data_IF_142648374300
#
_entry.id   IF_142648374300
#
_cell.length_a   1.000
_cell.length_b   1.000
_cell.length_c   1.000
_cell.angle_alpha   90.00
_cell.angle_beta   90.00
_cell.angle_gamma   90.00
#
_symmetry.space_group_name_H-M   'P 1'
#
loop_
_entity.id
_entity.type
_entity.pdbx_description
1 polymer ?
#
# COMPACT_ATOMS: atom_id res chain seq x y z
N UNK A 1 71.78 43.97 -65.81
CA UNK A 1 71.22 44.98 -64.60
C UNK A 1 70.94 45.16 -64.18
N UNK A 2 69.42 45.14 -63.95
CA UNK A 2 68.51 45.28 -62.72
C UNK A 2 67.61 44.29 -62.35
N UNK A 3 66.69 44.30 -61.39
CA UNK A 3 66.17 43.77 -60.52
C UNK A 3 65.09 44.17 -60.42
N UNK A 4 63.70 43.36 -59.68
CA UNK A 4 62.82 43.88 -59.39
C UNK A 4 61.53 44.24 -59.77
N UNK A 5 60.13 43.78 -59.27
CA UNK A 5 59.87 42.46 -58.05
C UNK A 5 58.39 41.97 -58.40
N UNK A 6 58.32 40.61 -58.12
CA UNK A 6 57.09 40.08 -57.75
C UNK A 6 56.13 40.15 -56.77
N UNK A 7 55.38 41.06 -56.81
CA UNK A 7 54.07 41.35 -56.01
C UNK A 7 53.49 40.01 -55.86
N UNK A 8 53.74 39.09 -54.82
CA UNK A 8 53.10 37.86 -54.39
C UNK A 8 51.52 38.32 -53.94
N UNK A 9 50.23 38.67 -53.95
CA UNK A 9 49.17 38.79 -53.48
C UNK A 9 49.36 37.14 -52.56
N UNK A 10 49.86 37.34 -51.37
CA UNK A 10 49.01 36.19 -50.30
C UNK A 10 47.16 36.15 -50.14
N UNK A 11 46.60 35.09 -50.73
CA UNK A 11 45.50 34.95 -50.74
C UNK A 11 45.13 34.06 -49.57
N UNK A 12 45.00 34.94 -48.72
CA UNK A 12 44.19 33.96 -47.25
C UNK A 12 42.95 33.50 -47.29
N UNK A 13 43.40 31.86 -47.74
CA UNK A 13 42.22 30.91 -47.25
C UNK A 13 41.57 30.92 -46.34
N UNK A 14 40.13 31.92 -45.95
CA UNK A 14 39.61 31.23 -44.51
C UNK A 14 39.29 30.15 -44.18
N UNK A 15 39.75 29.66 -43.70
CA UNK A 15 39.16 28.30 -43.22
C UNK A 15 37.64 28.37 -42.42
N UNK A 16 36.91 27.77 -43.11
CA UNK A 16 35.38 27.46 -42.74
C UNK A 16 35.26 26.81 -41.41
N UNK A 17 34.94 27.51 -40.88
CA UNK A 17 34.66 26.47 -39.20
C UNK A 17 34.37 25.68 -39.45
N UNK A 18 34.51 24.54 -39.19
CA UNK A 18 33.97 23.01 -39.24
C UNK A 18 32.64 22.32 -38.53
N UNK A 19 31.87 22.92 -39.10
CA UNK A 19 30.20 22.83 -38.52
C UNK A 19 29.93 21.13 -37.78
N UNK A 20 31.10 20.32 -38.36
CA UNK A 20 30.50 19.02 -37.96
C UNK A 20 30.59 19.11 -36.59
N UNK A 21 31.46 19.62 -35.58
CA UNK A 21 32.26 19.61 -34.27
C UNK A 21 30.51 20.06 -33.67
N UNK A 22 30.19 21.11 -33.64
CA UNK A 22 28.75 21.49 -33.11
C UNK A 22 27.27 20.67 -33.73
N UNK A 23 27.51 19.97 -34.46
CA UNK A 23 26.29 19.26 -34.78
C UNK A 23 26.12 17.80 -33.86
N UNK A 24 27.75 17.34 -33.84
CA UNK A 24 28.05 15.80 -33.51
C UNK A 24 27.87 16.68 -31.61
N UNK A 25 28.16 17.56 -31.35
CA UNK A 25 27.86 18.16 -30.05
C UNK A 25 26.38 18.15 -29.57
N UNK A 26 25.37 18.48 -30.41
CA UNK A 26 24.00 18.50 -30.16
C UNK A 26 23.77 17.47 -30.05
N UNK A 27 24.11 16.13 -31.20
CA UNK A 27 24.00 14.79 -30.96
C UNK A 27 23.85 13.86 -29.31
N UNK A 28 25.01 14.75 -29.15
CA UNK A 28 26.07 14.06 -27.91
C UNK A 28 25.04 14.49 -26.92
N UNK A 29 24.47 15.61 -26.39
CA UNK A 29 23.89 16.46 -25.87
C UNK A 29 22.30 15.98 -25.87
N UNK A 30 21.87 15.43 -26.70
CA UNK A 30 20.67 15.18 -26.78
C UNK A 30 20.37 13.59 -26.37
N UNK A 31 21.60 13.16 -26.92
CA UNK A 31 21.36 11.41 -26.16
C UNK A 31 21.88 11.65 -24.34
N UNK A 32 22.64 12.76 -23.71
CA UNK A 32 22.91 12.72 -22.78
C UNK A 32 21.34 13.06 -21.66
N UNK A 33 20.18 13.88 -22.50
CA UNK A 33 19.26 14.22 -21.73
C UNK A 33 18.30 12.98 -22.20
N UNK A 34 18.21 12.47 -22.83
CA UNK A 34 17.45 11.25 -22.95
C UNK A 34 17.54 10.37 -22.42
N UNK A 35 18.96 10.16 -21.78
CA UNK A 35 19.72 9.18 -20.68
C UNK A 35 19.00 9.40 -19.42
N UNK A 36 19.22 10.67 -19.46
CA UNK A 36 18.70 11.09 -17.93
C UNK A 36 17.43 11.42 -17.67
N UNK A 37 16.90 11.90 -18.66
CA UNK A 37 14.96 11.28 -18.70
C UNK A 37 14.64 9.73 -18.45
N UNK A 38 15.52 9.14 -18.69
CA UNK A 38 15.28 7.34 -18.76
C UNK A 38 15.23 7.20 -17.45
N UNK A 39 16.63 7.18 -16.83
CA UNK A 39 17.10 7.56 -15.53
C UNK A 39 16.47 8.01 -14.04
N UNK A 40 15.76 8.83 -14.75
CA UNK A 40 14.75 9.49 -13.78
C UNK A 40 13.02 9.13 -13.92
N UNK A 41 12.99 8.89 -14.91
CA UNK A 41 11.62 8.11 -15.33
C UNK A 41 11.73 6.95 -14.65
N UNK A 42 12.82 5.81 -14.61
CA UNK A 42 13.09 4.31 -13.57
C UNK A 42 13.27 4.89 -12.26
N UNK A 43 13.70 5.86 -11.87
CA UNK A 43 13.62 5.78 -10.55
C UNK A 43 12.49 6.28 -9.45
N UNK A 44 11.56 7.05 -10.22
CA UNK A 44 10.25 7.44 -10.22
C UNK A 44 9.19 6.59 -10.22
N UNK A 45 9.40 5.57 -11.40
CA UNK A 45 8.41 4.21 -11.09
C UNK A 45 8.96 3.63 -10.33
N UNK A 46 10.04 2.92 -10.27
CA UNK A 46 10.61 1.92 -9.10
C UNK A 46 10.65 2.25 -7.99
N UNK A 47 10.60 3.71 -7.79
CA UNK A 47 9.96 4.26 -6.04
C UNK A 47 8.33 3.82 -5.61
N UNK A 48 8.07 3.44 -6.50
CA UNK A 48 6.24 4.12 -6.31
C UNK A 48 5.83 1.92 -6.62
N UNK A 49 7.02 1.96 -7.23
CA UNK A 49 6.43 0.18 -7.03
C UNK A 49 5.92 -0.64 -5.86
N UNK A 50 4.59 -1.33 -5.66
CA UNK A 50 4.33 -1.91 -4.29
C UNK A 50 5.41 -2.70 -4.47
N UNK A 51 5.52 -2.88 -2.60
CA UNK A 51 7.09 -3.72 -1.92
C UNK A 51 6.46 -4.93 -1.54
N UNK A 52 5.10 -4.94 -1.27
CA UNK A 52 4.39 -6.14 -0.76
C UNK A 52 2.94 -5.96 -0.62
N UNK A 53 2.07 -7.24 -0.78
CA UNK A 53 0.60 -7.01 -0.88
C UNK A 53 -0.40 -6.14 -0.40
N UNK A 54 -0.08 -5.80 0.75
CA UNK A 54 -0.68 -4.35 1.40
C UNK A 54 -0.72 -3.32 0.78
N UNK A 55 0.78 -2.82 0.08
CA UNK A 55 0.96 -1.96 -1.08
C UNK A 55 0.17 -1.63 -1.73
N UNK A 56 0.19 -3.38 -2.94
CA UNK A 56 -0.76 -2.96 -3.98
C UNK A 56 -2.41 -3.40 -3.27
N UNK A 57 -2.88 -3.54 -2.59
CA UNK A 57 -4.35 -3.33 -2.07
C UNK A 57 -4.33 -1.89 -2.08
N UNK A 58 -3.38 -1.22 -1.53
CA UNK A 58 -3.48 0.75 -0.92
C UNK A 58 -3.47 1.27 -1.90
N UNK A 59 -2.43 1.08 -2.64
CA UNK A 59 -2.00 2.10 -4.10
C UNK A 59 -3.27 1.47 -5.09
N UNK A 60 -3.44 0.69 -5.02
CA UNK A 60 -4.78 0.51 -6.64
C UNK A 60 -5.76 0.64 -5.93
N UNK A 61 -6.44 0.47 -4.70
CA UNK A 61 -7.42 1.24 -4.00
C UNK A 61 -7.54 3.21 -4.10
N UNK A 62 -6.68 3.13 -3.94
CA UNK A 62 -6.64 4.43 -3.77
C UNK A 62 -6.73 5.20 -5.14
N UNK A 63 -6.21 4.61 -6.14
CA UNK A 63 -6.43 5.26 -7.57
C UNK A 63 -8.06 4.91 -7.97
N UNK A 64 -8.43 3.93 -7.58
CA UNK A 64 -9.69 3.42 -8.29
C UNK A 64 -10.81 3.67 -7.22
N UNK A 65 -10.95 4.08 -5.90
CA UNK A 65 -11.74 3.89 -4.79
C UNK A 65 -12.79 5.26 -5.21
N UNK A 66 -12.71 6.69 -5.98
CA UNK A 66 -13.39 7.72 -6.88
C UNK A 66 -14.16 7.02 -7.62
N UNK A 67 -14.30 6.49 -8.22
CA UNK A 67 -14.64 6.43 -10.09
C UNK A 67 -15.09 4.78 -9.73
N UNK A 68 -14.56 3.58 -9.87
CA UNK A 68 -14.52 1.90 -10.09
C UNK A 68 -13.74 1.14 -9.36
N UNK A 69 -13.87 1.63 -7.96
CA UNK A 69 -13.60 1.01 -6.63
C UNK A 69 -12.91 -0.77 -7.12
N UNK A 70 -11.67 -0.86 -7.50
CA UNK A 70 -11.44 -2.12 -7.57
C UNK A 70 -12.03 -2.98 -6.78
N UNK A 71 -11.93 -2.67 -5.34
CA UNK A 71 -12.95 -3.88 -4.25
C UNK A 71 -14.04 -4.11 -4.38
N UNK A 72 -15.11 -3.49 -5.38
CA UNK A 72 -16.25 -4.15 -5.86
C UNK A 72 -16.32 -5.47 -6.68
N UNK A 73 -15.22 -5.48 -6.90
CA UNK A 73 -15.03 -6.89 -7.98
C UNK A 73 -14.71 -8.46 -7.07
N UNK A 74 -14.49 -7.97 -5.82
CA UNK A 74 -14.93 -9.43 -4.73
C UNK A 74 -16.19 -9.51 -4.53
N UNK A 75 -16.34 -10.97 -4.86
CA UNK A 75 -17.53 -11.30 -4.38
C UNK A 75 -18.17 -11.38 -2.77
N UNK A 76 -19.38 -10.66 -3.10
CA UNK A 76 -19.64 -10.94 -1.36
C UNK A 76 -19.57 -9.55 -0.96
N UNK A 77 -18.57 -8.49 -1.27
CA UNK A 77 -17.78 -7.59 -0.50
C UNK A 77 -18.97 -6.07 -1.04
N UNK A 78 -19.31 -5.39 0.22
CA UNK A 78 -19.80 -4.13 0.13
C UNK A 78 -19.38 -2.98 0.27
N UNK A 79 -19.34 -2.12 -0.61
CA UNK A 79 -18.71 -0.51 -0.16
C UNK A 79 -20.01 0.24 -0.50
N UNK A 80 -19.72 1.34 0.20
CA UNK A 80 -21.05 2.57 0.49
C UNK A 80 -20.88 3.24 -0.85
N UNK A 81 -21.98 3.38 -1.28
CA UNK A 81 -21.73 4.24 -2.46
C UNK A 81 -21.48 5.56 -2.55
N UNK A 82 -21.32 6.59 -1.23
CA UNK A 82 -20.90 7.41 -0.84
C UNK A 82 -19.97 7.53 0.10
N UNK A 83 -19.42 8.34 -0.18
CA UNK A 83 -17.43 8.51 0.50
C UNK A 83 -17.57 10.05 1.34
N UNK A 84 -17.43 10.40 2.09
CA UNK A 84 -17.26 9.68 3.41
C UNK A 84 -18.37 9.34 4.29
N UNK A 85 -18.42 9.04 5.18
CA UNK A 85 -19.32 8.49 6.11
C UNK A 85 -19.24 9.16 7.25
N UNK A 86 -20.64 9.14 7.72
CA UNK A 86 -21.08 10.61 8.16
C UNK A 86 -20.22 10.82 9.84
N UNK A 87 -19.25 9.76 10.36
CA UNK A 87 -18.66 10.32 11.61
C UNK A 87 -17.12 11.29 11.54
N UNK A 88 -17.35 12.33 12.28
CA UNK A 88 -16.19 13.00 12.53
C UNK A 88 -14.49 12.49 12.04
N UNK A 89 -14.20 11.17 12.58
CA UNK A 89 -13.34 10.39 12.51
C UNK A 89 -13.30 9.48 11.22
N UNK A 90 -13.60 9.07 10.25
CA UNK A 90 -14.15 8.44 9.12
C UNK A 90 -14.45 8.93 8.42
N UNK A 91 -14.37 10.72 8.25
CA UNK A 91 -15.20 11.83 7.25
C UNK A 91 -14.65 12.01 5.62
N UNK A 92 -13.26 10.96 5.53
CA UNK A 92 -12.75 10.95 4.52
C UNK A 92 -11.84 9.51 4.54
N UNK A 93 -12.62 8.84 4.69
CA UNK A 93 -11.60 7.13 4.74
C UNK A 93 -12.72 5.77 4.19
N UNK A 94 -12.31 5.41 2.94
CA UNK A 94 -12.78 4.67 2.32
C UNK A 94 -13.24 3.20 3.27
N UNK A 95 -14.38 2.15 3.44
CA UNK A 95 -14.67 1.93 4.28
C UNK A 95 -15.66 0.46 3.04
N UNK A 96 -14.98 -0.96 3.26
CA UNK A 96 -16.11 -1.96 2.93
C UNK A 96 -16.17 -2.77 3.64
N UNK A 97 -17.26 -3.94 4.08
CA UNK A 97 -17.18 -5.62 4.46
C UNK A 97 -17.75 -6.29 3.72
N UNK A 98 -17.55 -7.60 4.33
CA UNK A 98 -18.34 -9.47 3.80
C UNK A 98 -19.75 -8.94 4.33
N UNK A 99 -20.08 -9.58 2.95
CA UNK A 99 -21.93 -9.32 3.45
C UNK A 99 -22.01 -10.54 4.74
N UNK A 100 -21.21 -11.37 3.89
CA UNK A 100 -21.59 -12.88 4.57
C UNK A 100 -19.56 -13.37 5.10
N UNK A 101 -19.75 -12.77 6.60
CA UNK A 101 -18.31 -13.31 7.57
C UNK A 101 -18.14 -15.06 7.11
N UNK A 102 -16.89 -15.41 7.04
CA UNK A 102 -17.01 -17.00 7.46
C UNK A 102 -17.40 -17.45 9.30
N UNK A 103 -17.87 -18.79 9.07
CA UNK A 103 -18.60 -19.31 10.16
C UNK A 103 -17.93 -18.59 11.39
N UNK A 104 -18.92 -18.39 12.38
CA UNK A 104 -17.94 -17.68 13.48
C UNK A 104 -17.97 -16.43 14.18
N UNK A 105 -17.78 -15.94 12.55
CA UNK A 105 -17.61 -13.97 12.70
C UNK A 105 -18.67 -13.39 12.54
N UNK A 106 -18.92 -12.94 13.14
CA UNK A 106 -19.70 -11.34 12.96
C UNK A 106 -19.97 -10.61 12.30
N UNK A 107 -18.72 -9.78 11.56
CA UNK A 107 -17.98 -8.65 11.34
C UNK A 107 -17.05 -9.01 10.38
N UNK A 108 -16.38 -8.35 9.32
CA UNK A 108 -14.81 -8.60 8.65
C UNK A 108 -15.16 -6.94 7.82
N UNK A 109 -14.52 -6.08 7.99
CA UNK A 109 -14.21 -4.67 7.06
C UNK A 109 -13.00 -4.81 6.41
N UNK A 110 -13.00 -4.35 5.84
CA UNK A 110 -11.64 -3.56 5.30
C UNK A 110 -11.49 -2.06 4.98
N UNK A 111 -10.79 -1.34 5.40
CA UNK A 111 -11.19 0.38 5.24
C UNK A 111 -9.76 1.10 5.07
N UNK A 112 -9.95 2.05 4.81
CA UNK A 112 -8.97 3.05 4.22
C UNK A 112 -8.30 4.71 4.61
N UNK A 113 -7.42 4.98 4.86
CA UNK A 113 -7.20 6.34 5.39
C UNK A 113 -6.27 7.11 4.20
N UNK A 114 -6.67 7.74 3.24
CA UNK A 114 -5.84 8.12 2.28
C UNK A 114 -5.00 9.46 3.06
N UNK A 115 -5.92 9.88 3.62
CA UNK A 115 -5.67 11.72 3.98
C UNK A 115 -4.68 11.79 5.12
N UNK A 116 -4.93 10.81 6.29
CA UNK A 116 -4.32 11.11 7.60
C UNK A 116 -3.01 10.05 7.68
N UNK A 117 -2.36 10.67 8.74
CA UNK A 117 -0.65 9.76 9.09
C UNK A 117 -0.69 8.47 9.45
N UNK A 118 -1.25 8.05 10.24
CA UNK A 118 -1.15 7.22 11.67
C UNK A 118 -1.69 5.57 10.99
N UNK A 119 -2.47 5.54 10.22
CA UNK A 119 -2.93 3.99 9.67
C UNK A 119 -3.72 4.18 8.47
N UNK A 120 -3.17 3.55 6.54
CA UNK A 120 -3.50 4.13 5.86
C UNK A 120 -4.72 2.85 5.25
N UNK A 121 -4.08 1.70 5.58
CA UNK A 121 -5.10 0.66 5.56
C UNK A 121 -5.50 -0.18 6.62
N UNK A 122 -6.68 -0.87 7.13
CA UNK A 122 -7.14 -1.57 8.09
C UNK A 122 -7.66 -2.74 7.85
N UNK A 123 -7.63 -3.93 8.15
CA UNK A 123 -8.59 -5.34 7.76
C UNK A 123 -9.08 -5.43 9.81
N UNK A 124 -10.49 -5.73 9.71
CA UNK A 124 -10.82 -5.81 11.34
C UNK A 124 -12.20 -6.77 11.10
N UNK A 125 -12.03 -7.71 11.95
CA UNK A 125 -12.81 -8.80 12.24
C UNK A 125 -13.69 -9.29 13.67
N UNK A 126 -14.52 -9.07 13.69
CA UNK A 126 -15.31 -9.34 15.26
C UNK A 126 -15.56 -11.10 14.91
N UNK A 127 -15.08 -11.80 16.16
CA UNK A 127 -15.60 -13.16 16.65
C UNK A 127 -16.42 -13.22 17.98
N UNK A 128 -17.39 -14.16 17.84
CA UNK A 128 -18.21 -14.23 19.40
C UNK A 128 -17.23 -15.09 20.04
N UNK A 129 -17.08 -14.69 21.22
CA UNK A 129 -16.22 -15.54 22.23
C UNK A 129 -17.14 -15.92 23.19
N UNK A 130 -18.45 -15.09 23.75
CA UNK A 130 -19.51 -15.77 24.70
C UNK A 130 -20.36 -14.85 24.76
N UNK A 131 -21.93 -14.94 25.34
CA UNK A 131 -22.82 -14.28 25.05
C UNK A 131 -22.14 -12.69 26.16
N UNK A 132 -23.00 -11.91 25.25
CA UNK A 132 -22.64 -10.65 25.70
C UNK A 132 -20.89 -10.22 25.22
N UNK A 133 -20.30 -10.96 24.79
CA UNK A 133 -18.35 -10.52 24.66
C UNK A 133 -17.82 -11.15 23.00
N UNK A 134 -16.98 -10.10 22.63
CA UNK A 134 -16.27 -10.85 21.15
C UNK A 134 -15.02 -9.94 21.39
N UNK A 135 -14.16 -10.87 20.22
CA UNK A 135 -13.08 -10.14 20.22
C UNK A 135 -13.50 -9.68 18.74
N UNK A 136 -12.32 -8.23 18.87
CA UNK A 136 -11.99 -7.95 18.01
C UNK A 136 -10.89 -7.55 17.44
N UNK A 137 -9.96 -8.00 16.53
CA UNK A 137 -9.11 -8.48 15.33
C UNK A 137 -8.82 -6.97 14.54
N UNK A 138 -7.89 -5.99 15.12
CA UNK A 138 -7.56 -5.04 14.12
C UNK A 138 -6.00 -4.98 13.62
N UNK A 139 -5.95 -5.03 12.37
CA UNK A 139 -4.66 -4.95 11.36
C UNK A 139 -4.76 -4.36 10.80
N UNK A 140 -3.62 -2.89 11.48
CA UNK A 140 -3.35 -1.97 10.67
C UNK A 140 -2.14 -1.69 9.57
N UNK A 141 -2.22 -1.56 8.46
CA UNK A 141 -0.98 -1.52 7.54
C UNK A 141 -0.56 0.15 7.55
N UNK A 142 0.77 0.62 7.35
CA UNK A 142 1.31 1.55 7.62
C UNK A 142 2.19 1.61 6.09
N UNK A 143 1.64 2.41 4.97
CA UNK A 143 2.93 2.02 3.52
C UNK A 143 3.99 3.10 4.05
N UNK A 144 3.72 3.98 4.74
CA UNK A 144 5.07 4.52 5.18
C UNK A 144 6.51 3.90 5.28
N UNK A 145 6.08 3.29 6.84
CA UNK A 145 7.18 2.35 7.57
C UNK A 145 7.09 1.16 7.03
N UNK A 146 6.27 0.82 6.03
CA UNK A 146 5.79 -0.81 5.33
C UNK A 146 5.59 -1.83 6.72
N UNK A 147 4.61 -1.21 8.04
CA UNK A 147 4.71 -2.19 8.93
C UNK A 147 3.32 -2.60 8.75
N UNK A 148 2.77 -3.69 9.27
CA UNK A 148 1.40 -4.17 9.98
C UNK A 148 1.99 -4.60 11.29
N UNK A 149 0.12 -3.92 12.02
CA UNK A 149 0.34 -4.22 13.55
C UNK A 149 -0.61 -4.74 13.49
N UNK A 150 -0.89 -5.91 13.93
CA UNK A 150 -1.93 -6.89 14.85
C UNK A 150 -1.95 -6.68 16.09
N UNK A 151 -3.42 -6.31 16.46
CA UNK A 151 -4.02 -5.97 18.07
C UNK A 151 -5.16 -6.47 18.39
N UNK A 152 -5.61 -6.78 19.31
CA UNK A 152 -6.63 -7.41 19.90
C UNK A 152 -7.45 -6.61 20.65
N UNK A 153 -9.08 -6.52 20.95
CA UNK A 153 -9.55 -6.02 21.75
C UNK A 153 -10.60 -6.52 22.00
N UNK A 154 -10.74 -6.52 23.39
CA UNK A 154 -12.30 -7.35 23.90
C UNK A 154 -13.39 -6.18 23.65
N UNK A 155 -14.80 -6.73 23.23
CA UNK A 155 -16.06 -5.85 23.26
C UNK A 155 -16.83 -6.59 24.19
N UNK A 156 -17.61 -5.75 25.11
CA UNK A 156 -18.52 -6.19 25.87
C UNK A 156 -19.97 -5.83 25.37
N UNK A 157 -20.47 -6.22 25.27
CA UNK A 157 -22.04 -5.73 25.23
C UNK A 157 -22.60 -5.00 26.35
N UNK A 158 -23.11 -4.37 26.45
CA UNK A 158 -24.20 -3.34 27.38
C UNK A 158 -23.61 -1.91 27.18
N UNK A 159 -22.94 -1.73 26.86
CA UNK A 159 -22.05 -0.02 26.64
C UNK A 159 -21.11 -0.47 25.11
N UNK A 160 -21.69 0.64 23.83
CA UNK A 160 -21.32 0.60 22.78
C UNK A 160 -19.83 0.98 22.46
N UNK A 161 -19.46 1.79 23.68
CA UNK A 161 -17.97 2.53 23.60
C UNK A 161 -17.47 1.39 24.77
N UNK A 162 -17.79 0.58 25.66
CA UNK A 162 -16.65 -0.20 26.18
C UNK A 162 -15.77 -1.30 25.48
N UNK A 163 -14.14 -0.77 25.02
CA UNK A 163 -13.37 -1.73 24.70
C UNK A 163 -12.42 -1.74 25.87
N UNK A 164 -12.02 -2.97 25.37
CA UNK A 164 -10.99 -3.20 26.48
C UNK A 164 -9.66 -2.93 25.42
N UNK A 165 -8.58 -2.21 25.90
CA UNK A 165 -7.28 -2.68 24.90
C UNK A 165 -5.91 -2.69 25.79
N UNK A 166 -6.46 -2.43 26.76
CA UNK A 166 -5.28 -3.01 27.79
C UNK A 166 -4.64 -3.93 27.98
N UNK A 167 -3.12 -4.21 27.39
CA UNK A 167 -2.95 -5.55 26.80
C UNK A 167 -2.95 -6.77 28.38
N UNK A 168 -2.71 -6.56 29.57
CA UNK A 168 -2.77 -7.04 30.33
C UNK A 168 -4.37 -7.98 30.45
N UNK A 169 -5.87 -6.64 30.22
CA UNK A 169 -6.67 -7.46 30.55
C UNK A 169 -7.07 -7.97 29.65
N UNK A 170 -7.02 -7.57 28.41
CA UNK A 170 -6.95 -8.53 27.13
C UNK A 170 -6.34 -9.60 26.99
N UNK A 171 -5.26 -9.94 27.84
CA UNK A 171 -4.56 -11.45 27.79
C UNK A 171 -5.55 -12.29 28.91
N UNK A 172 -6.10 -11.72 30.02
CA UNK A 172 -6.20 -11.89 30.87
C UNK A 172 -8.04 -12.65 30.44
N UNK A 173 -8.58 -12.02 29.96
CA UNK A 173 -9.83 -12.42 28.72
C UNK A 173 -9.83 -13.35 28.12
N UNK A 174 -9.03 -13.38 27.53
CA UNK A 174 -8.40 -14.62 26.13
C UNK A 174 -8.30 -15.56 27.07
N UNK A 175 -7.48 -16.05 27.90
CA UNK A 175 -7.39 -16.90 29.25
C UNK A 175 -8.42 -17.37 29.55
N UNK A 176 -9.30 -16.64 30.15
CA UNK A 176 -10.72 -16.74 30.74
C UNK A 176 -11.11 -17.87 30.23
N UNK A 177 -11.11 -17.48 28.68
CA UNK A 177 -12.15 -18.45 27.37
C UNK A 177 -11.18 -19.44 26.48
N UNK A 178 -9.95 -19.76 27.23
CA UNK A 178 -9.13 -20.45 26.37
C UNK A 178 -8.62 -20.13 25.41
N UNK A 179 -8.64 -18.82 24.83
CA UNK A 179 -8.13 -18.67 23.63
C UNK A 179 -6.32 -18.22 23.61
N UNK A 180 -5.54 -18.97 22.82
CA UNK A 180 -4.42 -18.87 22.92
C UNK A 180 -4.03 -18.15 21.77
N UNK A 181 -2.41 -18.03 22.05
CA UNK A 181 -1.83 -17.08 20.75
C UNK A 181 -1.77 -17.60 19.47
N UNK A 182 -1.78 -19.10 19.66
CA UNK A 182 -1.82 -20.18 18.39
C UNK A 182 -3.49 -19.85 17.55
N UNK A 183 -4.47 -19.68 18.36
CA UNK A 183 -6.11 -19.17 17.80
C UNK A 183 -5.85 -18.07 17.40
N UNK A 184 -5.56 -17.45 18.28
CA UNK A 184 -5.22 -15.62 17.40
C UNK A 184 -4.36 -15.78 15.88
N UNK A 185 -3.43 -16.23 16.03
CA UNK A 185 -2.83 -16.54 14.50
C UNK A 185 -3.43 -17.46 13.30
N UNK A 186 -4.31 -18.76 14.26
CA UNK A 186 -5.52 -19.16 13.53
C UNK A 186 -6.37 -18.65 12.64
N UNK A 187 -7.12 -17.36 13.43
CA UNK A 187 -8.08 -16.21 13.12
C UNK A 187 -7.65 -15.10 11.94
N UNK A 188 -6.39 -14.98 12.54
CA UNK A 188 -5.80 -14.37 11.22
C UNK A 188 -5.39 -14.73 10.36
N UNK A 189 -5.04 -15.98 9.87
CA UNK A 189 -5.01 -16.87 9.04
C UNK A 189 -6.11 -16.99 7.95
N UNK A 190 -7.07 -17.42 8.53
CA UNK A 190 -8.00 -17.85 8.02
C UNK A 190 -9.17 -16.62 7.40
N UNK A 191 -9.03 -15.37 8.27
CA UNK A 191 -9.28 -14.16 7.70
C UNK A 191 -9.09 -13.40 6.93
N UNK A 192 -7.44 -12.88 7.78
CA UNK A 192 -6.75 -12.04 6.54
C UNK A 192 -5.78 -12.87 5.45
N UNK A 193 -5.35 -13.66 5.49
CA UNK A 193 -5.13 -14.39 4.34
C UNK A 193 -5.79 -15.64 3.42
N UNK A 194 -6.67 -16.23 3.80
CA UNK A 194 -7.40 -17.24 3.24
C UNK A 194 -8.71 -16.57 2.82
N UNK A 195 -9.02 -15.74 3.65
CA UNK A 195 -10.16 -14.69 2.47
C UNK A 195 -9.88 -13.66 1.82
N UNK A 196 -8.99 -12.41 3.20
CA UNK A 196 -9.04 -10.99 2.27
C UNK A 196 -8.15 -10.56 1.11
N UNK A 197 -6.50 -11.32 1.53
CA UNK A 197 -5.70 -11.83 0.48
C UNK A 197 -6.21 -12.44 -0.64
N UNK A 198 -6.75 -13.52 -0.13
CA UNK A 198 -6.94 -14.53 -1.59
C UNK A 198 -8.00 -14.18 -2.73
N UNK A 199 -8.83 -13.18 -2.01
CA UNK A 199 -10.30 -12.27 -2.65
C UNK A 199 -9.47 -11.53 -3.73
N UNK A 200 -7.95 -10.59 -2.69
CA UNK A 200 -7.97 -9.73 -3.95
C UNK A 200 -6.82 -10.72 -4.83
N UNK A 201 -6.45 -11.25 -4.49
CA UNK A 201 -5.54 -12.03 -5.61
C UNK A 201 -6.73 -13.16 -6.52
N UNK A 202 -7.96 -12.60 -6.65
CA UNK A 202 -8.72 -13.16 -7.35
C UNK A 202 -8.98 -12.31 -8.58
N UNK A 203 -9.29 -10.69 -8.12
CA UNK A 203 -9.57 -9.91 -8.74
C UNK A 203 -8.36 -8.67 -8.60
N UNK A 204 -7.36 -8.82 -8.86
CA UNK A 204 -6.09 -8.39 -9.11
C UNK A 204 -4.65 -9.52 -9.51
N UNK A 205 -4.03 -9.13 -10.41
CA UNK A 205 -2.78 -10.06 -10.90
C UNK A 205 -1.70 -9.13 -10.48
N UNK A 206 -1.95 -9.94 -8.77
CA UNK A 206 -0.79 -9.53 -7.75
C UNK A 206 0.56 -10.12 -7.93
N UNK A 207 2.01 -9.73 -7.16
CA UNK A 207 2.88 -10.09 -7.53
C UNK A 207 3.21 -10.61 -5.80
N UNK A 208 2.19 -10.64 -5.30
CA UNK A 208 2.56 -11.14 -3.97
C UNK A 208 1.52 -12.42 -3.97
N UNK A 209 1.23 -12.98 -2.94
CA UNK A 209 0.57 -14.20 -2.21
C UNK A 209 0.08 -14.03 -0.52
N UNK A 210 -1.02 -14.50 -0.41
CA UNK A 210 -1.00 -14.82 1.32
C UNK A 210 -0.06 -15.47 2.25
N UNK A 211 0.65 -16.71 1.12
CA UNK A 211 2.10 -17.14 1.65
C UNK A 211 3.65 -16.39 1.40
N UNK A 212 3.21 -15.19 0.46
CA UNK A 212 3.89 -14.37 0.44
C UNK A 212 4.05 -12.99 0.26
N UNK A 213 4.18 -12.27 1.85
CA UNK A 213 3.76 -10.98 1.32
C UNK A 213 4.41 -10.06 0.94
N UNK A 214 5.51 -10.50 0.32
CA UNK A 214 6.79 -9.43 -0.32
C UNK A 214 7.41 -8.65 0.89
N UNK A 215 7.84 -7.57 1.11
CA UNK A 215 8.92 -6.24 2.14
C UNK A 215 8.07 -6.05 2.91
N UNK A 216 7.65 -6.35 4.16
CA UNK A 216 6.75 -6.01 5.30
C UNK A 216 7.02 -6.47 6.20
N UNK A 217 7.05 -5.80 7.19
CA UNK A 217 7.22 -5.65 8.71
C UNK A 217 6.06 -6.22 9.39
N UNK A 218 5.97 -7.04 9.93
CA UNK A 218 4.81 -7.87 10.98
C UNK A 218 5.21 -7.50 12.52
N UNK A 219 4.38 -6.32 13.27
CA UNK A 219 4.41 -6.56 14.60
C UNK A 219 2.76 -7.22 14.99
N UNK A 220 3.25 -8.19 16.46
CA UNK A 220 1.92 -8.92 16.63
C UNK A 220 2.11 -8.63 18.28
N UNK A 221 0.70 -7.73 18.83
CA UNK A 221 0.62 -8.05 20.01
C UNK A 221 0.64 -8.88 21.05
N UNK A 222 0.53 -10.19 20.33
CA UNK A 222 0.40 -11.65 21.24
C UNK A 222 2.07 -12.40 20.58
N UNK A 223 3.20 -11.91 20.76
CA UNK A 223 4.16 -12.35 19.53
C UNK A 223 4.68 -13.09 21.31
N UNK A 224 4.75 -12.39 22.61
CA UNK A 224 5.34 -13.38 23.36
C UNK A 224 3.96 -13.63 24.55
N UNK A 225 2.89 -13.92 24.17
CA UNK A 225 1.67 -14.01 24.88
C UNK A 225 1.95 -15.75 25.58
#
# INVERSE_FOLDING_TARGET
MTASIHQATMAMSRLKPSGRIGDSMKKILGLVVSFVLIVLSCFYFFTRQPKNIFDEIYQETEKTYRTNNILRNIEGFEIDDVWPSDGDHFKYSPLGKYKTPPEDYLELRVGFNFEKAYSKLFVSFERKIADGTKLWMVNKYNPNTKTITKSIQIVISGNEDSYIEDEAQVKSYLEQYGITAKDLDSYYDEIVNQKVLKDWCSIYDSKYSPSNYGDVKIETQWENW
#
